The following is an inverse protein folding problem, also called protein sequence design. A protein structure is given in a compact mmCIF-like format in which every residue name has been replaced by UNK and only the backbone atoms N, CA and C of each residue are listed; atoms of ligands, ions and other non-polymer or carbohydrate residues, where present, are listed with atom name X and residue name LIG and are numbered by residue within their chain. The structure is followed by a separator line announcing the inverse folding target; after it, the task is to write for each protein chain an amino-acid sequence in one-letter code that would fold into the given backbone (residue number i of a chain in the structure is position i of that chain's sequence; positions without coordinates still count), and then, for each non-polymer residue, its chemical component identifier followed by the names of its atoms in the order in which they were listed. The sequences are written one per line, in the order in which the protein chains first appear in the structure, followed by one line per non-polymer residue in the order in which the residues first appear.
data_IF_831405315141
#
_entry.id   IF_831405315141
#
_cell.length_a   1.000
_cell.length_b   1.000
_cell.length_c   1.000
_cell.angle_alpha   90.00
_cell.angle_beta   90.00
_cell.angle_gamma   90.00
#
_symmetry.space_group_name_H-M   'P 1'
#
loop_
_entity.id
_entity.type
_entity.pdbx_description
1 polymer ?
#
# COMPACT_ATOMS: atom_id res chain seq x y z
N UNK A 1 6.20 -24.33 22.12
CA UNK A 1 5.45 -25.66 21.73
C UNK A 1 4.95 -25.31 20.01
N UNK A 2 5.58 -26.05 19.34
CA UNK A 2 5.09 -26.13 17.82
C UNK A 2 4.06 -26.38 17.53
N UNK A 3 2.97 -26.67 18.46
CA UNK A 3 1.73 -26.99 17.76
C UNK A 3 0.96 -25.78 17.94
N UNK A 4 1.51 -24.97 18.44
CA UNK A 4 0.89 -23.09 18.78
C UNK A 4 1.54 -22.47 18.56
N UNK A 5 2.75 -22.71 17.63
CA UNK A 5 3.25 -21.78 16.41
C UNK A 5 3.70 -22.11 15.16
N UNK A 6 3.34 -23.52 14.88
CA UNK A 6 3.28 -24.17 13.38
C UNK A 6 2.00 -24.32 12.95
N UNK A 7 1.26 -24.87 11.55
CA UNK A 7 0.38 -25.19 11.35
C UNK A 7 0.22 -26.72 11.41
N UNK A 8 -0.12 -27.38 12.03
CA UNK A 8 -0.34 -28.54 12.59
C UNK A 8 -1.33 -29.18 10.89
N UNK A 9 -2.46 -28.52 10.39
CA UNK A 9 -3.54 -29.07 9.42
C UNK A 9 -3.64 -30.42 9.74
N UNK A 10 -4.42 -30.53 10.62
CA UNK A 10 -4.78 -31.72 11.00
C UNK A 10 -5.84 -31.59 11.92
N UNK A 11 -6.54 -32.92 13.00
CA UNK A 11 -8.16 -32.32 13.88
C UNK A 11 -6.75 -32.34 15.45
N UNK A 12 -6.30 -30.86 15.50
CA UNK A 12 -5.75 -30.15 16.59
C UNK A 12 -5.74 -29.25 16.68
N UNK A 13 -6.42 -28.41 18.21
CA UNK A 13 -6.58 -26.92 18.22
C UNK A 13 -5.64 -27.11 19.84
N UNK A 14 -5.02 -26.09 19.86
CA UNK A 14 -4.20 -25.51 20.88
C UNK A 14 -5.26 -24.36 21.52
N UNK A 15 -5.59 -24.87 22.38
CA UNK A 15 -5.94 -23.82 23.78
C UNK A 15 -4.85 -23.01 24.47
N UNK A 16 -4.81 -22.04 24.56
CA UNK A 16 -3.94 -20.81 25.66
C UNK A 16 -4.88 -20.18 26.37
N UNK A 17 -4.45 -19.98 27.69
CA UNK A 17 -5.21 -19.30 28.84
C UNK A 17 -4.35 -17.58 28.65
N UNK A 18 -5.00 -16.81 29.00
CA UNK A 18 -4.43 -15.50 28.98
C UNK A 18 -5.06 -14.53 29.91
N UNK A 19 -4.62 -13.87 30.78
CA UNK A 19 -4.91 -13.14 31.73
C UNK A 19 -6.12 -12.03 31.31
N UNK A 20 -6.63 -11.51 30.17
CA UNK A 20 -7.47 -11.02 29.37
C UNK A 20 -7.34 -10.51 28.03
N UNK A 21 -8.21 -9.79 27.42
CA UNK A 21 -8.73 -9.55 25.94
C UNK A 21 -7.23 -8.66 25.20
N UNK A 22 -6.50 -7.85 25.88
CA UNK A 22 -5.07 -7.52 25.34
C UNK A 22 -3.99 -8.16 25.17
N UNK A 23 -4.21 -9.24 26.44
CA UNK A 23 -2.73 -10.45 26.33
C UNK A 23 -3.46 -11.40 24.85
N UNK A 24 -5.01 -11.47 24.80
CA UNK A 24 -5.13 -12.44 23.78
C UNK A 24 -4.97 -11.86 22.13
N UNK A 25 -5.01 -10.50 22.25
CA UNK A 25 -4.94 -9.58 21.16
C UNK A 25 -3.34 -9.43 20.84
N UNK A 26 -2.41 -9.08 22.01
CA UNK A 26 -1.43 -9.06 21.79
C UNK A 26 -0.11 -10.62 21.05
N UNK A 27 -1.37 -11.91 21.66
CA UNK A 27 -0.76 -13.45 21.43
C UNK A 27 -1.33 -13.43 20.10
N UNK A 28 -2.38 -13.12 19.35
CA UNK A 28 -2.22 -13.18 18.30
C UNK A 28 -1.71 -12.42 17.03
N UNK A 29 -1.19 -11.16 17.06
CA UNK A 29 -0.75 -9.84 16.42
C UNK A 29 0.84 -10.20 16.68
N UNK A 30 1.58 -11.17 17.03
CA UNK A 30 2.75 -11.85 17.54
C UNK A 30 2.67 -12.77 17.07
N UNK A 31 2.16 -14.03 16.36
CA UNK A 31 1.78 -15.20 15.62
C UNK A 31 2.11 -15.16 14.33
N UNK A 32 3.14 -15.98 13.88
CA UNK A 32 3.41 -15.91 12.45
C UNK A 32 2.30 -15.74 11.07
N UNK A 33 1.54 -16.18 11.50
CA UNK A 33 -0.01 -16.54 10.68
C UNK A 33 -0.59 -15.22 11.06
N UNK A 34 -1.68 -15.05 9.77
CA UNK A 34 -2.66 -14.11 10.11
C UNK A 34 -3.79 -13.69 9.05
N UNK A 35 -4.14 -15.12 8.50
CA UNK A 35 -5.71 -15.22 7.53
C UNK A 35 -6.73 -14.10 8.22
N UNK A 36 -7.44 -15.23 9.03
CA UNK A 36 -8.40 -14.83 9.96
C UNK A 36 -8.50 -14.93 11.55
N UNK A 37 -9.34 -14.80 11.80
CA UNK A 37 -9.79 -14.20 13.46
C UNK A 37 -11.33 -14.32 14.02
N UNK A 38 -11.81 -14.74 14.95
CA UNK A 38 -13.14 -14.35 15.39
C UNK A 38 -12.70 -14.06 16.60
N UNK A 39 -14.05 -12.95 17.61
CA UNK A 39 -14.41 -12.58 18.49
C UNK A 39 -15.75 -13.07 18.52
N UNK A 40 -15.62 -14.09 20.45
CA UNK A 40 -17.03 -14.30 20.24
C UNK A 40 -17.51 -13.51 21.96
N UNK A 41 -18.76 -13.06 21.75
CA UNK A 41 -19.13 -12.48 23.16
C UNK A 41 -20.35 -11.77 22.63
N UNK A 42 -20.96 -12.01 23.68
CA UNK A 42 -22.54 -11.27 24.27
C UNK A 42 -22.57 -9.71 23.85
N UNK A 43 -21.01 -8.67 24.27
CA UNK A 43 -20.91 -7.37 24.12
C UNK A 43 -20.17 -7.43 22.68
N UNK A 44 -21.51 -7.00 21.54
CA UNK A 44 -21.14 -6.30 20.43
C UNK A 44 -20.44 -5.25 19.82
N UNK A 45 -20.44 -4.36 20.81
CA UNK A 45 -19.79 -2.99 20.53
C UNK A 45 -18.12 -3.26 21.17
N UNK A 46 -18.46 -4.18 22.49
CA UNK A 46 -16.90 -4.80 22.76
C UNK A 46 -16.14 -5.74 21.74
N UNK A 47 -17.14 -6.68 20.90
CA UNK A 47 -16.52 -7.45 20.05
C UNK A 47 -15.69 -6.92 19.00
N UNK A 48 -16.20 -5.85 18.11
CA UNK A 48 -16.01 -4.91 17.26
C UNK A 48 -14.31 -4.20 17.37
N UNK A 49 -14.14 -3.84 19.13
CA UNK A 49 -13.05 -2.62 19.61
C UNK A 49 -12.23 -3.87 19.60
N UNK A 50 -12.36 -5.13 20.03
CA UNK A 50 -11.53 -6.19 20.03
C UNK A 50 -11.31 -6.78 18.66
N UNK A 51 -11.84 -6.79 17.88
CA UNK A 51 -11.55 -7.23 16.60
C UNK A 51 -10.99 -6.34 15.60
N UNK A 52 -11.11 -4.63 15.70
CA UNK A 52 -10.46 -3.64 15.20
C UNK A 52 -9.41 -3.91 15.43
N UNK A 53 -8.57 -4.14 16.92
CA UNK A 53 -7.10 -4.27 17.03
C UNK A 53 -6.21 -5.74 16.85
N UNK A 54 -6.86 -6.72 16.27
CA UNK A 54 -6.56 -7.82 15.15
C UNK A 54 -5.88 -7.63 13.88
N UNK A 55 -4.87 -7.72 13.93
CA UNK A 55 -3.95 -7.72 12.73
C UNK A 55 -3.58 -8.66 11.37
N UNK A 56 -5.07 -9.42 10.93
CA UNK A 56 -5.17 -10.03 10.43
C UNK A 56 -6.05 -9.74 8.97
N UNK A 57 -6.05 -10.69 7.95
CA UNK A 57 -6.78 -10.58 7.14
C UNK A 57 -8.40 -10.26 7.09
N UNK A 58 -8.92 -11.07 7.69
CA UNK A 58 -10.51 -10.88 8.03
C UNK A 58 -10.57 -11.45 9.56
N UNK A 59 -11.61 -10.45 10.04
CA UNK A 59 -11.94 -10.51 11.47
C UNK A 59 -13.41 -10.68 11.42
N UNK A 60 -13.67 -11.73 12.14
CA UNK A 60 -15.29 -11.77 12.20
C UNK A 60 -15.69 -11.68 13.77
N UNK A 61 -16.75 -11.40 14.03
CA UNK A 61 -17.61 -10.91 15.88
C UNK A 61 -18.75 -12.18 15.78
N UNK A 62 -19.01 -13.02 16.52
CA UNK A 62 -19.95 -14.41 16.97
C UNK A 62 -19.64 -15.14 16.02
N UNK A 63 -19.15 -15.09 14.66
CA UNK A 63 -18.73 -16.14 13.71
C UNK A 63 -17.49 -16.64 13.00
N UNK A 64 -17.43 -17.31 12.60
CA UNK A 64 -16.30 -18.02 11.44
C UNK A 64 -16.04 -18.12 10.04
N UNK A 65 -14.84 -17.87 9.60
CA UNK A 65 -15.05 -18.81 8.54
C UNK A 65 -15.68 -18.26 6.87
N UNK A 66 -16.80 -17.96 7.65
CA UNK A 66 -18.15 -17.67 6.23
C UNK A 66 -17.39 -16.35 5.14
N UNK A 67 -16.99 -15.61 5.57
CA UNK A 67 -16.64 -14.48 4.99
C UNK A 67 -16.21 -15.07 3.61
N UNK A 68 -15.15 -16.07 3.60
CA UNK A 68 -14.78 -16.84 2.30
C UNK A 68 -15.50 -17.26 1.57
N UNK A 69 -16.63 -17.49 1.71
CA UNK A 69 -18.30 -17.87 1.15
C UNK A 69 -18.55 -16.31 0.79
N UNK A 70 -18.57 -15.21 0.52
CA UNK A 70 -18.80 -14.15 -0.23
C UNK A 70 -18.06 -13.35 -0.86
N UNK A 71 -18.28 -13.58 -2.36
CA UNK A 71 -17.74 -13.00 -3.27
C UNK A 71 -17.14 -11.49 -2.97
N UNK A 72 -17.66 -10.92 -2.78
CA UNK A 72 -17.68 -9.27 -2.90
C UNK A 72 -16.53 -8.85 -1.84
N UNK A 73 -16.37 -10.01 -0.95
CA UNK A 73 -15.42 -9.52 0.50
C UNK A 73 -14.05 -10.16 0.04
N UNK A 74 -12.94 -9.28 -0.01
CA UNK A 74 -11.88 -9.52 -0.07
C UNK A 74 -11.38 -10.69 0.68
N UNK A 75 -10.89 -11.73 0.73
CA UNK A 75 -10.20 -13.15 1.43
C UNK A 75 -8.03 -12.75 1.41
N UNK A 76 -7.98 -12.21 1.79
CA UNK A 76 -6.33 -12.12 2.03
C UNK A 76 -6.20 -12.33 3.21
N UNK A 77 -4.65 -12.60 3.84
CA UNK A 77 -3.84 -12.90 4.68
C UNK A 77 -3.06 -11.74 4.80
N UNK A 78 -1.78 -12.02 6.19
CA UNK A 78 -1.10 -11.10 6.60
C UNK A 78 0.36 -12.11 7.11
N UNK A 79 1.32 -11.32 7.12
CA UNK A 79 2.80 -11.79 7.91
C UNK A 79 2.62 -13.53 6.83
N UNK A 80 3.18 -14.43 7.21
CA UNK A 80 3.44 -15.76 6.50
C UNK A 80 2.23 -16.49 6.24
N UNK A 81 1.28 -16.28 6.26
CA UNK A 81 0.12 -16.32 5.47
C UNK A 81 0.43 -15.73 3.98
N UNK A 82 0.66 -15.05 3.57
CA UNK A 82 0.75 -14.19 2.56
C UNK A 82 0.10 -13.06 2.29
N UNK A 83 0.53 -12.47 1.09
CA UNK A 83 -0.82 -10.98 0.85
C UNK A 83 -1.42 -11.09 -0.62
N UNK A 84 -1.61 -12.24 -1.14
CA UNK A 84 -2.65 -12.36 -2.03
C UNK A 84 -4.04 -11.77 -1.65
N UNK A 85 -4.45 -11.63 -2.84
CA UNK A 85 -6.27 -11.30 -2.69
C UNK A 85 -7.18 -12.33 -3.54
N UNK A 86 -7.95 -12.82 -2.67
CA UNK A 86 -8.93 -13.73 -3.53
C UNK A 86 -10.31 -12.76 -3.22
N UNK A 87 -11.19 -13.29 -3.82
CA UNK A 87 -12.59 -12.85 -3.84
C UNK A 87 -12.35 -11.20 -4.29
N UNK A 88 -13.77 -10.43 -4.21
CA UNK A 88 -13.81 -8.93 -4.53
C UNK A 88 -12.96 -8.76 -5.75
N UNK A 89 -13.52 -7.82 -5.97
CA UNK A 89 -12.91 -6.43 -7.09
C UNK A 89 -10.86 -6.12 -6.95
N UNK A 90 -10.78 -6.59 -5.34
CA UNK A 90 -9.37 -6.49 -5.51
C UNK A 90 -8.44 -7.78 -6.03
N UNK A 91 -9.62 -8.59 -6.77
CA UNK A 91 -8.44 -10.47 -6.67
C UNK A 91 -8.39 -9.57 -8.32
N UNK A 92 -9.22 -8.91 -8.97
CA UNK A 92 -8.91 -8.85 -10.06
C UNK A 92 -7.65 -8.04 -10.56
N UNK A 93 -7.45 -7.48 -9.78
CA UNK A 93 -5.72 -6.51 -10.06
C UNK A 93 -4.72 -7.03 -9.83
N UNK A 94 -4.79 -8.84 -9.24
CA UNK A 94 -3.57 -9.65 -9.32
C UNK A 94 -3.78 -10.56 -10.56
N UNK A 95 -5.16 -10.59 -11.71
CA UNK A 95 -4.44 -11.09 -13.22
C UNK A 95 -4.06 -9.88 -13.74
N UNK A 96 -4.38 -8.43 -14.06
CA UNK A 96 -3.77 -7.97 -14.53
C UNK A 96 -2.58 -6.92 -13.92
N UNK A 97 -2.16 -6.27 -15.43
CA UNK A 97 -0.92 -5.65 -14.97
C UNK A 97 -0.66 -4.23 -15.68
N UNK A 98 -0.84 -3.23 -15.35
CA UNK A 98 -0.76 -1.71 -15.28
C UNK A 98 0.18 -1.48 -16.54
N UNK A 99 -0.42 -1.00 -17.57
CA UNK A 99 0.12 -0.32 -18.84
C UNK A 99 0.41 0.51 -19.23
N UNK A 100 1.36 1.88 -18.94
CA UNK A 100 0.96 3.38 -19.55
C UNK A 100 1.38 3.65 -20.77
N UNK A 101 0.90 4.01 -21.73
CA UNK A 101 1.16 4.87 -22.95
C UNK A 101 1.11 5.91 -22.82
N UNK A 102 2.56 6.82 -22.68
CA UNK A 102 2.29 8.18 -22.60
C UNK A 102 3.09 8.88 -24.46
N UNK A 103 1.98 9.68 -24.98
CA UNK A 103 2.23 10.28 -26.12
C UNK A 103 2.58 12.00 -25.96
N UNK A 104 3.73 12.06 -26.35
CA UNK A 104 3.98 13.35 -26.38
C UNK A 104 3.46 13.90 -27.67
N UNK A 105 3.19 15.03 -27.71
CA UNK A 105 2.10 15.81 -28.90
C UNK A 105 2.97 17.37 -28.92
N UNK A 106 3.81 17.57 -27.88
CA UNK A 106 4.68 18.74 -28.21
C UNK A 106 5.55 18.77 -29.22
N UNK A 107 5.69 20.39 -29.49
CA UNK A 107 6.45 20.60 -31.05
C UNK A 107 7.92 21.31 -30.09
N UNK A 108 7.85 21.54 -28.68
CA UNK A 108 9.04 21.84 -28.10
C UNK A 108 9.96 20.30 -27.64
N UNK A 109 11.31 20.89 -27.34
CA UNK A 109 11.34 19.88 -26.41
C UNK A 109 11.50 19.39 -25.30
N UNK A 110 11.38 18.50 -24.29
CA UNK A 110 11.23 18.18 -22.81
C UNK A 110 12.20 19.00 -22.61
N UNK A 111 11.81 20.03 -21.29
CA UNK A 111 12.47 20.84 -20.68
C UNK A 111 13.93 20.17 -19.53
N UNK A 112 13.94 18.35 -19.71
CA UNK A 112 14.11 17.38 -18.82
C UNK A 112 15.68 17.12 -19.95
N UNK A 113 15.60 17.60 -20.95
CA UNK A 113 16.56 16.53 -22.34
C UNK A 113 17.88 17.60 -21.63
N UNK A 114 18.57 16.62 -22.41
CA UNK A 114 20.27 17.27 -22.69
C UNK A 114 19.95 18.63 -23.18
N UNK A 115 20.74 19.22 -22.44
CA UNK A 115 22.48 19.25 -22.08
C UNK A 115 22.25 19.01 -20.49
N UNK A 116 22.61 18.25 -19.50
CA UNK A 116 22.34 18.10 -18.12
C UNK A 116 23.94 18.96 -17.54
N UNK A 117 22.84 20.38 -17.52
CA UNK A 117 24.08 21.53 -17.05
C UNK A 117 23.03 22.22 -16.05
N UNK A 118 24.09 23.49 -15.30
CA UNK A 118 23.30 24.32 -13.92
C UNK A 118 21.72 25.18 -14.14
N UNK A 119 21.31 25.23 -15.84
CA UNK A 119 20.57 25.19 -15.88
C UNK A 119 19.46 24.12 -15.71
N UNK A 120 19.35 23.04 -15.91
CA UNK A 120 18.57 21.82 -15.95
C UNK A 120 18.42 21.63 -13.99
N UNK A 121 19.35 21.71 -13.07
CA UNK A 121 19.44 21.54 -11.76
C UNK A 121 18.24 22.73 -11.25
N UNK A 122 18.56 24.48 -11.76
CA UNK A 122 18.07 25.53 -10.58
C UNK A 122 16.54 25.01 -12.19
N UNK A 123 15.98 24.69 -13.00
CA UNK A 123 15.12 24.81 -13.21
C UNK A 123 14.01 23.02 -12.71
N UNK A 124 14.89 22.25 -12.44
CA UNK A 124 14.00 21.06 -11.85
C UNK A 124 13.85 21.12 -10.50
N UNK A 125 14.95 21.97 -9.58
CA UNK A 125 14.34 22.51 -8.15
C UNK A 125 13.54 23.42 -7.70
N UNK A 126 13.71 24.99 -9.02
CA UNK A 126 12.39 25.17 -8.44
C UNK A 126 11.07 24.50 -8.83
N UNK A 127 11.20 23.72 -9.49
CA UNK A 127 9.70 23.29 -10.19
C UNK A 127 9.09 22.13 -8.79
N UNK A 128 10.55 21.28 -8.47
CA UNK A 128 10.62 20.99 -7.42
C UNK A 128 9.81 21.28 -6.05
N UNK A 129 10.24 22.74 -5.46
CA UNK A 129 9.92 23.40 -4.77
C UNK A 129 8.08 23.64 -4.89
N UNK A 130 8.07 24.32 -6.19
CA UNK A 130 6.47 24.67 -6.17
C UNK A 130 5.68 23.47 -5.75
N UNK A 131 6.05 22.24 -6.66
CA UNK A 131 5.82 20.59 -6.24
C UNK A 131 4.97 20.47 -4.74
N UNK A 132 5.97 21.29 -3.97
CA UNK A 132 6.21 20.97 -2.69
C UNK A 132 5.48 21.86 -1.74
N UNK A 133 4.48 22.77 -2.66
CA UNK A 133 4.33 23.95 -1.91
C UNK A 133 4.91 25.03 -1.59
N UNK A 134 5.96 24.83 -1.88
CA UNK A 134 7.35 26.18 -1.16
C UNK A 134 7.25 27.22 -2.67
N UNK A 135 6.52 28.57 -2.69
CA UNK A 135 6.01 28.90 -3.90
C UNK A 135 7.20 30.03 -3.95
N UNK A 136 8.02 30.47 -3.09
CA UNK A 136 9.24 31.51 -2.79
C UNK A 136 9.60 31.58 -4.39
N UNK A 137 10.66 30.55 -4.73
CA UNK A 137 10.55 30.72 -6.12
C UNK A 137 9.86 30.13 -7.61
N UNK A 138 8.24 29.89 -7.38
CA UNK A 138 7.85 29.51 -8.30
C UNK A 138 7.80 30.78 -9.19
N UNK A 139 7.44 31.99 -9.14
CA UNK A 139 7.60 33.06 -10.11
C UNK A 139 8.70 32.87 -10.68
N UNK A 140 10.36 32.23 -10.71
CA UNK A 140 11.05 31.91 -12.00
C UNK A 140 11.19 31.17 -12.52
N UNK A 141 10.00 30.16 -12.87
CA UNK A 141 9.88 28.72 -13.13
C UNK A 141 10.00 29.38 -15.16
N UNK A 142 9.23 29.96 -15.53
CA UNK A 142 8.43 30.99 -16.89
C UNK A 142 10.00 31.11 -17.28
N UNK A 143 10.87 31.57 -16.57
CA UNK A 143 12.15 32.41 -17.41
C UNK A 143 12.78 31.24 -17.14
N UNK A 144 13.01 30.31 -16.34
CA UNK A 144 14.08 28.72 -16.52
C UNK A 144 13.62 28.13 -16.86
N UNK A 145 12.29 27.62 -17.63
CA UNK A 145 11.98 27.26 -18.46
C UNK A 145 12.34 27.59 -19.68
N UNK A 146 12.10 29.02 -20.23
CA UNK A 146 13.15 29.69 -21.30
C UNK A 146 14.49 29.84 -21.14
N UNK A 147 14.97 29.90 -20.39
CA UNK A 147 16.52 29.89 -21.02
C UNK A 147 16.70 28.17 -20.92
N UNK A 148 16.10 26.96 -20.28
CA UNK A 148 16.36 25.51 -21.02
C UNK A 148 15.94 25.19 -22.04
N UNK A 149 14.90 25.81 -22.50
CA UNK A 149 14.44 25.94 -24.00
C UNK A 149 15.74 25.76 -24.73
N UNK A 150 15.95 27.21 -24.95
CA UNK A 150 17.44 27.92 -25.74
C UNK A 150 18.43 26.97 -25.22
N UNK A 151 18.96 26.74 -24.30
CA UNK A 151 19.99 25.61 -24.10
C UNK A 151 19.77 24.08 -25.24
N UNK A 152 18.47 23.58 -24.87
CA UNK A 152 18.49 22.60 -25.48
C UNK A 152 18.76 22.51 -26.78
N UNK A 153 18.02 23.44 -27.89
CA UNK A 153 17.72 24.09 -28.97
C UNK A 153 19.03 24.53 -29.64
N UNK A 154 20.22 25.25 -28.59
CA UNK A 154 21.31 25.14 -29.02
C UNK A 154 21.95 23.96 -29.26
N UNK A 155 22.26 23.25 -28.12
CA UNK A 155 22.91 22.13 -27.91
C UNK A 155 22.42 20.55 -29.23
N UNK A 156 21.41 20.36 -29.74
CA UNK A 156 20.93 19.81 -31.08
C UNK A 156 20.91 20.53 -32.16
N UNK A 157 21.29 21.99 -32.47
CA UNK A 157 21.62 22.86 -33.32
C UNK A 157 23.20 22.57 -33.96
N UNK A 158 23.92 21.64 -32.86
CA UNK A 158 25.49 21.67 -33.40
C UNK A 158 25.72 20.28 -34.11
#
# INVERSE_FOLDING_TARGET
MSVVTDETFGPVLAIVRVAGATDAIRAVNRGRYGLGASVWTEDLARGERLAARLEVGVTSVNNHSFTGAIPALPWSGTRETGFGVASSAYALSTFVRPRVLAIDTSKDPDPYWMPYDDNLVEFGEAVADAQLFKLENAWKIPLLLRRRLRAIRSFFSR
#
